data_IF_553917413284
#
_entry.id   IF_553917413284
#
_cell.length_a   1.000
_cell.length_b   1.000
_cell.length_c   1.000
_cell.angle_alpha   90.00
_cell.angle_beta   90.00
_cell.angle_gamma   90.00
#
_symmetry.space_group_name_H-M   'P 1'
#
loop_
_entity.id
_entity.type
_entity.pdbx_description
1 polymer ?
#
# COMPACT_ATOMS: atom_id res chain seq x y z
N UNK A 1 76.88 -27.88 -55.82
CA UNK A 1 75.69 -27.94 -54.55
C UNK A 1 75.24 -27.02 -54.60
N UNK A 2 73.55 -26.93 -54.50
CA UNK A 2 72.51 -28.03 -54.24
C UNK A 2 71.39 -27.23 -54.78
N UNK A 3 70.62 -28.21 -55.97
CA UNK A 3 69.08 -28.24 -55.75
C UNK A 3 68.69 -27.30 -56.00
N UNK A 4 67.78 -27.04 -56.97
CA UNK A 4 66.74 -25.99 -57.61
C UNK A 4 64.86 -27.53 -57.20
N UNK A 5 64.18 -26.50 -56.20
CA UNK A 5 63.21 -27.14 -55.45
C UNK A 5 61.92 -25.88 -55.91
N UNK A 6 61.48 -25.87 -57.21
CA UNK A 6 60.17 -25.42 -57.54
C UNK A 6 59.22 -25.59 -58.25
N UNK A 7 58.35 -27.26 -57.11
CA UNK A 7 57.39 -27.23 -57.72
C UNK A 7 56.76 -27.66 -56.30
N UNK A 8 55.65 -26.98 -56.10
CA UNK A 8 54.34 -27.41 -55.51
C UNK A 8 53.61 -25.82 -55.09
N UNK A 9 52.93 -25.25 -56.14
CA UNK A 9 51.90 -24.13 -55.46
C UNK A 9 51.04 -23.74 -56.92
N UNK A 10 50.57 -24.72 -57.88
CA UNK A 10 49.48 -24.22 -58.62
C UNK A 10 48.59 -25.59 -57.54
N UNK A 11 47.52 -23.64 -56.75
CA UNK A 11 46.98 -23.80 -56.66
C UNK A 11 45.58 -24.27 -57.55
N UNK A 12 44.95 -25.14 -57.14
CA UNK A 12 43.59 -25.87 -57.57
C UNK A 12 42.20 -24.77 -57.60
N UNK A 13 42.37 -24.01 -58.45
CA UNK A 13 41.11 -22.77 -58.84
C UNK A 13 39.73 -23.92 -58.84
N UNK A 14 39.12 -23.61 -57.62
CA UNK A 14 38.02 -23.75 -57.88
C UNK A 14 37.10 -23.43 -58.77
N UNK A 15 36.58 -24.38 -59.26
CA UNK A 15 35.14 -24.47 -60.48
C UNK A 15 34.18 -23.64 -59.76
N UNK A 16 34.06 -23.89 -58.45
CA UNK A 16 33.35 -23.15 -57.90
C UNK A 16 32.97 -21.36 -57.27
N UNK A 17 33.90 -20.45 -57.53
CA UNK A 17 34.07 -19.13 -57.65
C UNK A 17 33.18 -18.12 -58.46
N UNK A 18 33.09 -18.99 -59.65
CA UNK A 18 32.64 -18.06 -60.67
C UNK A 18 31.16 -18.45 -61.09
N UNK A 19 30.11 -17.96 -60.42
CA UNK A 19 28.38 -18.38 -60.65
C UNK A 19 28.25 -18.75 -62.21
N UNK A 20 28.92 -17.62 -63.48
CA UNK A 20 28.92 -17.88 -64.83
C UNK A 20 29.23 -19.20 -65.07
N UNK A 21 29.90 -20.27 -64.35
CA UNK A 21 30.33 -21.72 -64.92
C UNK A 21 29.93 -22.47 -64.28
N UNK A 22 28.67 -22.17 -63.30
CA UNK A 22 28.23 -23.47 -62.83
C UNK A 22 27.24 -24.21 -63.92
N UNK A 23 26.87 -25.39 -63.38
CA UNK A 23 25.75 -26.31 -64.12
C UNK A 23 24.51 -25.81 -64.09
N UNK A 24 23.71 -25.86 -65.32
CA UNK A 24 22.52 -25.34 -65.10
C UNK A 24 21.19 -25.41 -64.26
N UNK A 25 21.75 -26.79 -63.53
CA UNK A 25 20.31 -27.35 -62.58
C UNK A 25 21.07 -26.77 -61.37
N UNK A 26 22.23 -26.05 -61.34
CA UNK A 26 23.27 -25.21 -60.00
C UNK A 26 22.32 -23.97 -59.98
N UNK A 27 22.04 -23.22 -60.96
CA UNK A 27 21.85 -21.81 -61.45
C UNK A 27 20.49 -21.61 -61.25
N UNK A 28 19.45 -22.79 -61.21
CA UNK A 28 18.01 -22.53 -61.09
C UNK A 28 17.98 -22.52 -59.32
N UNK A 29 18.08 -24.08 -58.92
CA UNK A 29 18.15 -24.45 -57.42
C UNK A 29 19.33 -23.29 -56.43
N UNK A 30 19.52 -22.92 -56.87
CA UNK A 30 20.27 -21.58 -55.84
C UNK A 30 19.59 -20.82 -55.13
N UNK A 31 18.67 -19.96 -56.15
CA UNK A 31 17.94 -18.70 -56.63
C UNK A 31 16.76 -18.83 -55.74
N UNK A 32 16.21 -20.15 -56.22
CA UNK A 32 14.93 -21.21 -55.52
C UNK A 32 15.04 -21.50 -53.97
N UNK A 33 16.24 -21.79 -53.28
CA UNK A 33 16.35 -22.63 -52.13
C UNK A 33 16.55 -20.78 -51.60
N UNK A 34 17.24 -19.78 -51.66
CA UNK A 34 17.70 -18.70 -51.23
C UNK A 34 16.29 -18.02 -51.13
N UNK A 35 15.57 -17.76 -51.82
CA UNK A 35 13.89 -17.53 -52.09
C UNK A 35 13.49 -18.10 -50.49
N UNK A 36 12.99 -19.18 -50.38
CA UNK A 36 12.58 -20.16 -49.38
C UNK A 36 13.09 -19.72 -48.07
N UNK A 37 14.14 -19.65 -47.98
CA UNK A 37 14.86 -19.51 -46.98
C UNK A 37 14.71 -17.73 -46.56
N UNK A 38 14.84 -16.71 -47.63
CA UNK A 38 14.16 -15.86 -47.05
C UNK A 38 12.83 -15.05 -46.71
N UNK A 39 11.91 -15.84 -47.30
CA UNK A 39 10.66 -16.09 -46.97
C UNK A 39 10.28 -16.49 -45.97
N UNK A 40 11.23 -18.07 -45.11
CA UNK A 40 10.72 -18.75 -43.71
C UNK A 40 11.91 -17.56 -42.94
N UNK A 41 12.67 -17.16 -43.24
CA UNK A 41 13.49 -15.80 -42.01
C UNK A 41 12.54 -14.82 -41.62
N UNK A 42 11.54 -13.95 -42.95
CA UNK A 42 10.99 -12.94 -43.06
C UNK A 42 9.74 -13.59 -42.36
N UNK A 43 9.09 -14.77 -42.00
CA UNK A 43 7.98 -15.34 -41.76
C UNK A 43 8.27 -15.60 -40.14
N UNK A 44 9.31 -16.14 -39.97
CA UNK A 44 10.17 -16.61 -38.76
C UNK A 44 10.21 -15.13 -37.91
N UNK A 45 10.83 -14.23 -38.16
CA UNK A 45 11.17 -12.66 -38.15
C UNK A 45 9.37 -11.64 -37.87
N UNK A 46 9.06 -11.85 -38.85
CA UNK A 46 7.63 -11.20 -38.53
C UNK A 46 6.67 -11.78 -37.24
N UNK A 47 6.68 -13.12 -37.05
CA UNK A 47 5.97 -14.08 -36.07
C UNK A 47 6.81 -13.47 -34.57
N UNK A 48 8.26 -13.69 -34.68
CA UNK A 48 8.78 -13.68 -33.47
C UNK A 48 8.43 -12.20 -33.13
N UNK A 49 8.54 -10.92 -33.93
CA UNK A 49 7.98 -9.79 -33.40
C UNK A 49 6.31 -9.52 -32.74
N UNK A 50 5.56 -10.31 -33.21
CA UNK A 50 4.28 -10.19 -33.35
C UNK A 50 4.16 -11.03 -32.26
N UNK A 51 4.66 -12.44 -31.78
CA UNK A 51 4.64 -12.74 -30.39
C UNK A 51 5.34 -12.02 -29.28
N UNK A 52 6.28 -11.23 -29.62
CA UNK A 52 6.35 -10.22 -28.42
C UNK A 52 5.68 -9.19 -28.16
N UNK A 53 5.25 -8.69 -29.52
CA UNK A 53 3.64 -7.30 -28.85
C UNK A 53 2.83 -8.30 -28.23
N UNK A 54 2.30 -9.25 -28.51
CA UNK A 54 1.34 -10.23 -28.39
C UNK A 54 0.91 -10.59 -26.23
N UNK A 55 2.51 -10.97 -26.24
CA UNK A 55 2.86 -11.41 -25.37
C UNK A 55 3.04 -9.97 -24.36
N UNK A 56 3.57 -9.16 -24.83
CA UNK A 56 3.69 -7.34 -23.37
C UNK A 56 2.64 -6.92 -22.87
N UNK A 57 1.56 -7.22 -24.27
CA UNK A 57 0.07 -6.48 -24.32
C UNK A 57 -0.44 -7.44 -23.51
N UNK A 58 -0.53 -8.83 -23.51
CA UNK A 58 -1.23 -9.85 -23.00
C UNK A 58 -0.53 -9.54 -20.93
N UNK A 59 0.42 -9.89 -20.49
CA UNK A 59 0.81 -9.06 -19.19
C UNK A 59 0.60 -8.15 -18.78
N UNK A 60 0.32 -6.91 -19.94
CA UNK A 60 0.25 -5.68 -19.43
C UNK A 60 -1.66 -5.77 -19.11
N UNK A 61 -2.32 -6.47 -19.97
CA UNK A 61 -3.39 -6.57 -19.40
C UNK A 61 -3.69 -7.33 -17.85
N UNK A 62 -3.11 -8.49 -17.68
CA UNK A 62 -2.83 -9.66 -16.77
C UNK A 62 -2.51 -8.72 -15.51
N UNK A 63 -1.60 -7.66 -15.54
CA UNK A 63 -1.01 -6.96 -14.77
C UNK A 63 -1.78 -5.95 -13.95
N UNK A 64 -2.74 -5.47 -15.13
CA UNK A 64 -4.14 -4.43 -14.83
C UNK A 64 -5.13 -5.49 -14.20
N UNK A 65 -5.69 -6.20 -14.41
CA UNK A 65 -6.66 -7.17 -13.75
C UNK A 65 -5.68 -7.64 -12.61
N UNK A 66 -5.20 -7.90 -12.18
CA UNK A 66 -4.44 -8.31 -10.77
C UNK A 66 -4.48 -6.71 -10.07
N UNK A 67 -4.10 -5.50 -10.60
CA UNK A 67 -3.87 -4.36 -10.10
C UNK A 67 -5.23 -4.19 -9.13
N UNK A 68 -5.93 -4.28 -10.65
CA UNK A 68 -7.68 -3.79 -10.44
C UNK A 68 -8.22 -5.01 -8.64
N UNK A 69 -7.80 -6.06 -9.32
CA UNK A 69 -8.36 -7.00 -8.57
C UNK A 69 -8.23 -6.96 -7.07
N UNK A 70 -6.92 -6.80 -6.75
CA UNK A 70 -5.83 -6.25 -5.42
C UNK A 70 -6.91 -5.12 -4.97
N UNK A 71 -6.88 -4.17 -5.54
CA UNK A 71 -7.91 -2.41 -5.23
C UNK A 71 -8.89 -2.90 -4.78
N UNK A 72 -10.09 -3.38 -5.59
CA UNK A 72 -10.57 -3.98 -4.98
C UNK A 72 -10.97 -4.89 -3.95
N UNK A 73 -10.19 -5.63 -3.66
CA UNK A 73 -10.50 -6.53 -2.37
C UNK A 73 -9.74 -5.65 -1.15
N UNK A 74 -9.04 -4.62 -1.52
CA UNK A 74 -8.57 -3.56 -0.42
C UNK A 74 -9.45 -2.59 -0.60
N UNK A 75 -10.26 -2.07 -1.08
CA UNK A 75 -11.51 -1.21 -0.73
C UNK A 75 -12.35 -1.79 -0.37
N UNK A 76 -12.52 -3.00 -0.48
CA UNK A 76 -13.97 -3.96 0.30
C UNK A 76 -13.39 -4.20 1.92
N UNK A 77 -11.98 -4.25 1.91
CA UNK A 77 -11.71 -4.42 3.30
C UNK A 77 -11.58 -3.30 4.34
N UNK A 78 -11.64 -2.02 3.35
CA UNK A 78 -11.50 -0.75 4.18
C UNK A 78 -13.07 -0.28 4.50
N UNK A 79 -13.90 -0.86 3.67
CA UNK A 79 -15.09 -0.21 3.64
C UNK A 79 -15.50 -0.92 5.09
N UNK A 80 -15.10 -2.43 4.52
CA UNK A 80 -15.89 -3.11 6.32
C UNK A 80 -14.87 -2.61 7.32
N UNK A 81 -14.04 -2.34 7.61
CA UNK A 81 -13.11 -2.04 8.68
C UNK A 81 -14.28 -0.75 9.15
N UNK A 82 -13.79 0.38 7.96
CA UNK A 82 -14.84 1.72 8.61
C UNK A 82 -16.22 1.35 9.05
N UNK A 83 -17.50 0.56 8.26
CA UNK A 83 -18.75 -0.01 8.64
C UNK A 83 -18.62 -1.06 10.06
N UNK A 84 -17.00 -1.30 10.40
CA UNK A 84 -17.44 -1.76 11.66
C UNK A 84 -17.33 -0.96 12.61
N UNK A 85 -15.85 0.07 12.46
CA UNK A 85 -15.69 1.18 13.68
C UNK A 85 -16.98 2.18 13.71
N UNK A 86 -17.58 2.87 12.79
CA UNK A 86 -18.87 3.11 12.59
C UNK A 86 -20.09 2.39 13.35
N UNK A 87 -20.30 1.54 13.91
CA UNK A 87 -21.12 0.38 14.61
C UNK A 87 -20.29 1.12 16.17
N UNK A 88 -18.99 0.95 16.66
CA UNK A 88 -18.77 1.71 18.19
C UNK A 88 -19.76 3.14 17.84
N UNK A 89 -19.62 4.07 17.05
CA UNK A 89 -20.56 5.33 17.80
C UNK A 89 -21.87 5.34 17.90
N UNK A 90 -22.33 3.96 17.71
CA UNK A 90 -23.93 3.90 17.83
C UNK A 90 -23.91 3.31 19.57
N UNK A 91 -22.62 3.53 20.50
CA UNK A 91 -22.90 2.63 21.63
C UNK A 91 -22.87 3.94 22.78
N UNK A 92 -24.43 3.66 23.86
CA UNK A 92 -24.87 4.86 24.09
C UNK A 92 -23.96 5.76 25.03
N UNK A 93 -22.97 4.54 25.92
CA UNK A 93 -21.69 5.15 26.65
C UNK A 93 -20.56 6.01 26.02
N UNK A 94 -19.97 5.90 24.61
CA UNK A 94 -20.08 6.67 23.84
C UNK A 94 -20.16 8.31 24.02
N UNK A 95 -21.70 8.17 23.28
CA UNK A 95 -22.33 9.26 23.13
C UNK A 95 -22.35 10.06 24.88
N UNK A 96 -23.00 9.47 25.60
CA UNK A 96 -23.26 9.70 27.08
C UNK A 96 -21.71 10.52 27.26
N UNK A 97 -20.54 9.62 27.41
CA UNK A 97 -19.17 10.15 27.93
C UNK A 97 -18.67 10.90 27.41
N UNK A 98 -18.48 11.30 25.77
CA UNK A 98 -18.30 12.62 24.94
C UNK A 98 -18.89 13.67 25.21
N UNK A 99 -20.69 13.99 25.54
CA UNK A 99 -21.33 14.68 25.92
C UNK A 99 -20.96 15.08 27.22
N UNK A 100 -20.66 14.49 28.35
CA UNK A 100 -19.85 14.55 29.97
C UNK A 100 -18.78 15.46 30.03
N UNK A 101 -17.77 14.99 28.95
CA UNK A 101 -16.64 15.42 29.06
C UNK A 101 -17.30 17.17 28.09
N UNK A 102 -17.57 16.90 27.30
CA UNK A 102 -17.99 18.04 26.27
C UNK A 102 -18.49 19.51 27.16
N UNK A 103 -19.62 18.92 28.05
CA UNK A 103 -20.02 20.16 28.87
C UNK A 103 -19.31 19.97 30.38
N UNK A 104 -18.50 19.52 31.03
CA UNK A 104 -17.92 19.94 31.63
C UNK A 104 -16.69 21.64 31.23
N UNK A 105 -16.66 21.58 30.19
CA UNK A 105 -16.18 22.71 29.42
C UNK A 105 -17.21 23.99 29.83
N UNK A 106 -17.25 24.78 30.91
CA UNK A 106 -18.37 25.78 31.34
C UNK A 106 -17.81 27.34 30.79
N UNK A 107 -16.32 27.13 31.03
CA UNK A 107 -15.28 28.51 31.00
C UNK A 107 -15.20 28.99 29.26
N UNK A 108 -15.73 28.28 28.20
CA UNK A 108 -15.67 28.15 26.83
C UNK A 108 -14.76 28.12 26.57
N UNK A 109 -14.39 27.85 25.03
CA UNK A 109 -13.21 26.95 24.22
C UNK A 109 -12.13 27.67 24.72
N UNK A 110 -11.42 28.80 24.50
CA UNK A 110 -9.95 29.22 25.03
C UNK A 110 -9.41 28.64 25.99
N UNK A 111 -10.26 28.57 27.51
CA UNK A 111 -10.24 27.90 28.99
C UNK A 111 -10.28 25.99 28.92
N UNK A 112 -11.23 25.87 27.77
CA UNK A 112 -11.11 24.27 27.11
C UNK A 112 -9.77 24.14 26.80
N UNK A 113 -9.24 24.94 25.81
CA UNK A 113 -7.94 24.24 24.89
C UNK A 113 -6.78 24.43 25.86
N UNK A 114 -7.01 25.37 27.10
CA UNK A 114 -5.70 25.61 27.98
C UNK A 114 -5.80 24.50 29.14
N UNK A 115 -7.28 24.02 29.31
CA UNK A 115 -7.34 22.79 30.46
C UNK A 115 -6.20 22.32 29.76
N UNK A 116 -6.97 21.37 28.51
CA UNK A 116 -6.34 20.12 27.82
C UNK A 116 -4.86 20.34 27.55
N UNK A 117 -4.97 21.60 26.87
CA UNK A 117 -3.25 21.83 26.92
C UNK A 117 -2.27 21.66 28.27
N UNK A 118 -3.24 21.93 29.65
CA UNK A 118 -2.26 21.49 30.79
C UNK A 118 -2.37 19.87 31.23
N UNK A 119 -3.36 19.07 31.08
CA UNK A 119 -3.20 18.03 31.21
C UNK A 119 -2.42 17.22 30.00
N UNK A 120 -2.10 17.40 28.59
CA UNK A 120 -1.45 16.89 27.66
C UNK A 120 0.31 17.21 28.42
N UNK A 121 0.60 17.95 28.42
CA UNK A 121 1.93 18.39 29.16
C UNK A 121 2.09 17.94 30.67
N UNK A 122 1.30 17.40 31.06
CA UNK A 122 1.04 15.96 32.47
C UNK A 122 1.38 14.66 31.88
N UNK A 123 0.56 14.61 30.60
CA UNK A 123 0.17 12.90 30.46
C UNK A 123 1.94 13.10 29.35
N UNK A 124 2.43 13.96 29.03
CA UNK A 124 3.77 13.27 28.04
C UNK A 124 4.92 13.19 29.27
N UNK A 125 4.57 13.54 30.37
CA UNK A 125 5.84 13.05 31.36
C UNK A 125 5.25 11.95 32.70
N UNK A 126 4.07 11.65 32.76
CA UNK A 126 3.42 10.45 33.39
C UNK A 126 3.44 9.26 33.24
N UNK A 127 3.60 8.18 34.18
CA UNK A 127 3.76 6.90 34.30
C UNK A 127 2.55 6.60 33.84
N UNK A 128 2.66 5.19 33.34
CA UNK A 128 1.25 4.47 33.22
C UNK A 128 0.38 4.42 34.32
N UNK A 129 0.68 4.19 35.33
CA UNK A 129 0.06 4.18 36.11
C UNK A 129 -0.57 5.26 37.12
N UNK A 130 -0.26 6.57 36.75
CA UNK A 130 -0.49 7.77 37.12
C UNK A 130 -2.00 7.73 36.98
N UNK A 131 -3.22 8.22 38.26
CA UNK A 131 -4.53 8.83 38.04
C UNK A 131 -4.56 9.41 36.84
N UNK A 132 -4.19 10.16 36.19
CA UNK A 132 -4.29 11.00 34.66
C UNK A 132 -4.26 10.02 33.39
N UNK A 133 -3.31 8.98 33.34
CA UNK A 133 -3.44 7.94 32.53
C UNK A 133 -4.39 6.62 32.45
N UNK A 134 -4.55 6.41 33.63
CA UNK A 134 -5.67 5.31 34.33
C UNK A 134 -6.95 5.58 34.25
N UNK A 135 -7.18 7.30 34.37
CA UNK A 135 -8.48 7.68 33.95
C UNK A 135 -8.48 7.32 32.26
N UNK A 136 -7.65 7.46 31.54
CA UNK A 136 -7.88 7.07 30.34
C UNK A 136 -8.11 5.78 29.96
N UNK A 137 -6.82 4.82 30.13
CA UNK A 137 -6.87 3.62 29.62
C UNK A 137 -7.26 2.46 30.77
N UNK A 138 -7.90 2.36 31.88
CA UNK A 138 -8.19 1.30 32.53
C UNK A 138 -9.39 1.02 32.45
N UNK A 139 -9.56 -0.32 32.06
CA UNK A 139 -10.63 -1.24 31.69
C UNK A 139 -11.19 -1.29 32.98
N UNK A 140 -10.98 -1.00 34.11
CA UNK A 140 -11.75 -1.04 35.63
C UNK A 140 -12.90 -0.30 34.99
N UNK A 141 -14.72 -0.94 35.11
CA UNK A 141 -15.41 -0.07 34.52
C UNK A 141 -16.05 0.95 35.88
N UNK A 142 -15.15 1.12 36.99
CA UNK A 142 -15.67 2.17 38.06
C UNK A 142 -14.87 2.98 37.57
N UNK A 143 -13.30 3.21 36.61
CA UNK A 143 -13.05 4.58 36.25
C UNK A 143 -12.87 4.76 34.94
N UNK A 144 -13.05 3.80 33.99
CA UNK A 144 -13.92 4.18 32.87
C UNK A 144 -14.95 3.50 32.27
N UNK A 145 -16.10 3.18 32.40
CA UNK A 145 -16.94 1.68 31.64
C UNK A 145 -16.80 2.12 29.70
N UNK A 146 -16.16 2.63 29.39
CA UNK A 146 -15.81 3.00 27.60
C UNK A 146 -14.89 2.35 27.19
N UNK A 147 -14.18 2.12 28.02
CA UNK A 147 -12.76 1.39 28.25
C UNK A 147 -12.68 0.01 28.02
N UNK A 148 -13.44 -0.59 28.57
CA UNK A 148 -13.64 -1.80 28.91
C UNK A 148 -14.81 -2.77 27.32
N UNK A 149 -15.30 -1.06 26.71
CA UNK A 149 -16.46 -1.59 25.62
C UNK A 149 -15.86 -1.41 24.82
N UNK A 150 -14.62 -0.88 24.53
CA UNK A 150 -13.60 -0.39 23.41
C UNK A 150 -12.30 -2.10 23.51
N UNK A 151 -12.27 -2.27 24.65
CA UNK A 151 -11.05 -4.08 24.70
C UNK A 151 -12.42 -4.95 24.15
N UNK A 152 -13.13 -4.99 24.75
CA UNK A 152 -14.54 -6.04 24.40
C UNK A 152 -14.54 -5.94 22.62
N UNK A 153 -14.64 -5.05 22.10
CA UNK A 153 -14.80 -4.35 20.57
C UNK A 153 -13.32 -5.11 19.90
N UNK A 154 -12.14 -4.60 20.14
CA UNK A 154 -10.76 -5.07 20.25
C UNK A 154 -11.09 -6.66 19.86
N UNK A 155 -11.62 -7.12 20.85
CA UNK A 155 -11.16 -8.84 21.06
C UNK A 155 -12.14 -9.63 20.25
N UNK A 156 -13.06 -8.76 19.79
CA UNK A 156 -14.06 -9.36 18.90
C UNK A 156 -14.02 -8.73 16.91
N UNK A 157 -12.68 -7.89 16.76
CA UNK A 157 -12.02 -7.46 15.72
C UNK A 157 -10.85 -7.06 15.76
N UNK A 158 -9.95 -8.23 15.82
CA UNK A 158 -8.42 -8.53 15.91
C UNK A 158 -7.40 -7.38 15.08
N UNK A 159 -8.49 -7.17 14.04
CA UNK A 159 -7.49 -6.34 12.95
C UNK A 159 -7.32 -5.19 12.85
N UNK A 160 -8.20 -4.56 14.37
CA UNK A 160 -7.29 -3.08 14.69
C UNK A 160 -6.61 -3.24 15.64
N UNK A 161 -5.18 -2.58 16.05
CA UNK A 161 -4.24 -2.58 16.82
C UNK A 161 -5.38 -1.73 17.97
N UNK A 162 -5.39 -0.35 17.95
CA UNK A 162 -5.75 0.49 18.69
C UNK A 162 -7.28 1.01 18.63
N UNK A 163 -7.94 1.35 19.54
CA UNK A 163 -8.89 2.25 19.47
C UNK A 163 -8.82 3.38 20.54
N UNK A 164 -9.46 4.65 20.06
CA UNK A 164 -9.98 4.99 21.06
C UNK A 164 -10.93 6.30 20.44
N UNK A 165 -11.66 7.26 21.32
CA UNK A 165 -12.34 8.10 21.52
C UNK A 165 -12.22 9.60 21.86
N UNK A 166 -12.27 10.85 21.60
CA UNK A 166 -12.17 12.19 21.52
C UNK A 166 -13.26 12.64 21.71
N UNK A 167 -13.52 13.98 22.43
CA UNK A 167 -14.11 15.05 22.23
C UNK A 167 -14.03 16.08 21.45
N UNK A 168 -14.98 17.20 21.99
CA UNK A 168 -14.90 18.10 20.47
C UNK A 168 -13.91 18.95 20.14
N UNK A 169 -12.98 18.90 21.29
CA UNK A 169 -12.19 20.17 20.97
C UNK A 169 -10.54 18.83 21.15
N UNK A 170 -10.82 17.65 21.01
CA UNK A 170 -9.78 16.71 20.84
C UNK A 170 -9.24 16.05 21.84
N UNK A 171 -9.27 16.26 22.85
CA UNK A 171 -9.13 15.55 24.01
C UNK A 171 -9.24 13.96 24.21
N UNK A 172 -8.53 13.26 24.67
CA UNK A 172 -9.00 11.70 24.55
C UNK A 172 -10.29 11.66 25.88
N UNK A 173 -10.83 10.70 25.36
CA UNK A 173 -12.33 10.53 26.59
C UNK A 173 -11.48 9.24 27.35
N UNK A 174 -11.40 8.05 26.24
CA UNK A 174 -11.22 6.23 26.49
C UNK A 174 -10.31 6.17 25.17
N UNK A 175 -9.08 5.45 25.71
CA UNK A 175 -8.26 4.59 24.83
C UNK A 175 -8.10 2.93 25.25
N UNK A 176 -8.00 2.53 24.66
CA UNK A 176 -7.35 1.21 24.53
C UNK A 176 -5.68 0.87 24.89
N UNK A 177 -5.57 1.40 23.97
CA UNK A 177 -4.11 1.55 24.36
C UNK A 177 -3.41 3.21 24.76
N UNK A 178 -2.67 3.41 25.31
CA UNK A 178 -1.97 4.53 25.59
C UNK A 178 -1.98 5.46 24.52
N UNK A 179 -2.25 6.41 24.08
CA UNK A 179 -1.75 7.18 22.75
C UNK A 179 -0.48 7.93 23.14
N UNK A 180 0.07 8.71 22.27
CA UNK A 180 1.52 9.49 22.52
C UNK A 180 1.22 10.95 23.33
N UNK A 181 -0.03 11.62 22.81
CA UNK A 181 -0.42 12.78 22.94
C UNK A 181 -1.94 12.66 23.79
N UNK A 182 -2.39 13.19 24.49
CA UNK A 182 -3.56 13.32 25.19
C UNK A 182 -4.42 14.29 24.47
N UNK A 183 -3.94 15.30 23.36
CA UNK A 183 -4.61 16.33 23.14
C UNK A 183 -4.37 16.00 20.97
N UNK A 184 -5.13 15.90 20.48
CA UNK A 184 -5.27 15.06 19.19
C UNK A 184 -5.76 16.47 17.84
N UNK A 185 -6.18 17.22 18.70
CA UNK A 185 -6.68 18.70 17.72
C UNK A 185 -5.93 19.25 16.75
N UNK A 186 -4.55 19.26 17.23
CA UNK A 186 -3.31 19.55 16.09
C UNK A 186 -3.37 18.92 14.95
N UNK A 187 -3.77 17.29 14.64
CA UNK A 187 -3.18 16.22 14.20
C UNK A 187 -4.27 16.80 12.59
N UNK A 188 -3.26 16.04 11.56
CA UNK A 188 -4.18 16.52 9.82
C UNK A 188 -5.42 15.31 10.16
N UNK A 189 -4.97 14.66 10.61
CA UNK A 189 -6.07 13.36 10.58
C UNK A 189 -7.55 13.71 11.31
N UNK A 190 -7.18 13.83 12.64
CA UNK A 190 -8.23 14.60 13.55
C UNK A 190 -9.44 15.46 12.77
N UNK A 191 -8.07 16.66 12.65
CA UNK A 191 -9.35 18.10 12.18
C UNK A 191 -10.23 17.31 10.45
N UNK A 192 -9.59 16.65 9.51
CA UNK A 192 -10.34 15.62 8.90
C UNK A 192 -11.38 15.27 9.14
N UNK A 193 -11.09 14.74 9.99
CA UNK A 193 -11.97 13.55 10.38
C UNK A 193 -13.05 14.28 11.36
N UNK A 194 -13.04 15.39 11.95
CA UNK A 194 -13.85 16.09 12.71
C UNK A 194 -14.63 17.15 11.96
N UNK A 195 -13.63 17.71 10.66
CA UNK A 195 -14.40 18.45 10.12
C UNK A 195 -15.60 19.47 10.37
N UNK A 196 -15.27 20.19 11.44
CA UNK A 196 -15.94 21.05 11.84
C UNK A 196 -17.14 20.66 12.75
N UNK A 197 -17.38 19.85 12.84
CA UNK A 197 -18.45 18.78 13.63
C UNK A 197 -19.44 18.64 13.04
N UNK A 198 -19.16 18.48 11.64
CA UNK A 198 -20.35 17.71 10.64
C UNK A 198 -19.36 15.24 10.45
N UNK A 199 -18.52 15.77 10.81
CA UNK A 199 -17.81 14.45 10.83
C UNK A 199 -17.20 14.16 9.15
N UNK A 200 -16.26 13.08 9.24
CA UNK A 200 -16.04 12.52 7.52
C UNK A 200 -14.89 11.60 7.88
N UNK A 201 -15.16 10.20 6.84
CA UNK A 201 -14.29 9.50 7.90
C UNK A 201 -12.87 9.72 6.75
N UNK A 202 -11.31 9.42 7.20
CA UNK A 202 -10.36 9.57 6.68
C UNK A 202 -9.48 8.45 6.85
N UNK A 203 -8.74 7.85 6.23
CA UNK A 203 -8.29 6.81 6.43
C UNK A 203 -6.37 7.42 5.65
N UNK A 204 -5.48 7.25 6.58
CA UNK A 204 -4.41 7.82 6.28
C UNK A 204 -3.00 7.38 5.15
N UNK A 205 -2.33 7.04 4.38
CA UNK A 205 -1.16 6.66 3.79
C UNK A 205 -1.05 5.68 5.34
N UNK A 206 -0.20 4.46 5.00
CA UNK A 206 0.28 3.84 5.97
C UNK A 206 1.55 4.44 6.90
N UNK A 207 1.65 4.84 7.91
CA UNK A 207 2.53 5.35 8.55
C UNK A 207 3.08 4.30 10.05
N UNK A 208 4.41 4.92 10.94
CA UNK A 208 4.48 3.83 11.87
C UNK A 208 3.57 4.89 12.82
N UNK A 209 3.60 3.75 13.41
CA UNK A 209 2.34 4.46 14.73
C UNK A 209 3.72 4.05 16.32
N UNK A 210 3.95 4.53 16.98
CA UNK A 210 4.53 4.54 18.40
C UNK A 210 3.86 4.24 19.37
N UNK A 211 2.77 4.11 19.97
CA UNK A 211 1.91 3.91 20.53
C UNK A 211 1.17 2.52 19.93
N UNK A 212 1.08 2.37 19.51
CA UNK A 212 0.50 0.76 18.82
C UNK A 212 1.61 0.02 18.89
N UNK A 213 2.80 0.42 18.05
CA UNK A 213 3.66 -0.46 17.62
C UNK A 213 3.83 -1.01 16.40
N UNK A 214 3.26 -0.49 15.49
CA UNK A 214 2.94 -0.96 14.20
C UNK A 214 2.97 -0.01 12.89
N UNK A 215 2.97 -0.44 11.74
CA UNK A 215 2.84 -0.09 10.61
C UNK A 215 1.63 -0.39 10.02
N UNK A 216 0.91 0.80 10.30
CA UNK A 216 -0.80 0.75 9.68
C UNK A 216 -1.34 1.70 8.72
#
# INVERSE_FOLDING_TARGET
MTTANDSFTALRQSRWRDPLNWPLAFKIMVPMVLMVVLGASLHAFITARTTERILAARLGESFTAQAQGLGQQLHSLLDESVGQLQAITLIDTVTVMVAEQNGSYTEGESAATAQIQQIDRAWATAANEDPIVQAIISSDEAVNPLVAQLQGYLAAFPTHAEIFVTDRFGATVAATTRPTDYYQADEAWWQTAWNGGVGAIYISEPQWDESAGVTA
#
